data_IF_378973677867
#
_entry.id   IF_378973677867
#
_cell.length_a   1.000
_cell.length_b   1.000
_cell.length_c   1.000
_cell.angle_alpha   90.00
_cell.angle_beta   90.00
_cell.angle_gamma   90.00
#
_symmetry.space_group_name_H-M   'P 1'
#
loop_
_entity.id
_entity.type
_entity.pdbx_description
1 polymer ?
#
# COMPACT_ATOMS: atom_id res chain seq x y z
N UNK A 1 9.29 7.34 8.79
CA UNK A 1 9.56 6.75 7.92
C UNK A 1 11.02 6.84 7.25
N UNK A 2 11.90 7.16 7.65
CA UNK A 2 13.29 6.96 7.26
C UNK A 2 13.89 6.14 7.71
N UNK A 3 13.70 5.84 8.94
CA UNK A 3 13.72 4.56 9.36
C UNK A 3 13.15 2.85 8.94
N UNK A 4 12.23 3.17 8.87
CA UNK A 4 10.98 1.97 7.66
C UNK A 4 11.72 1.95 6.40
N UNK A 5 12.38 3.36 5.99
CA UNK A 5 13.07 2.80 4.31
C UNK A 5 14.42 2.45 4.86
N UNK A 6 15.26 2.67 5.99
CA UNK A 6 15.87 1.73 5.96
C UNK A 6 16.13 0.41 5.91
N UNK A 7 15.27 0.03 7.57
CA UNK A 7 14.67 -0.96 7.37
C UNK A 7 14.33 -2.37 6.03
N UNK A 8 13.36 -1.59 4.88
CA UNK A 8 13.10 -2.14 3.82
C UNK A 8 14.60 -2.42 3.04
N UNK A 9 15.77 -1.36 2.72
CA UNK A 9 16.40 -1.58 2.04
C UNK A 9 17.84 -2.52 3.07
N UNK A 10 17.90 -2.50 4.28
CA UNK A 10 18.58 -3.78 4.53
C UNK A 10 17.87 -4.95 4.57
N UNK A 11 16.69 -5.41 4.44
CA UNK A 11 16.31 -6.77 3.70
C UNK A 11 16.28 -6.92 2.32
N UNK A 12 16.13 -5.75 1.67
CA UNK A 12 16.67 -6.35 0.32
C UNK A 12 17.90 -6.57 -0.46
N UNK A 13 19.05 -5.86 0.62
CA UNK A 13 19.91 -6.11 0.47
C UNK A 13 20.37 -7.50 1.22
N UNK A 14 20.16 -7.68 2.33
CA UNK A 14 20.44 -8.86 2.85
C UNK A 14 19.90 -10.29 2.15
N UNK A 15 18.50 -10.45 1.54
CA UNK A 15 17.96 -10.78 0.60
C UNK A 15 18.85 -11.49 -0.85
N UNK A 16 19.25 -10.31 -1.11
CA UNK A 16 19.65 -9.70 -2.77
C UNK A 16 18.68 -10.17 -3.57
N UNK A 17 17.34 -9.67 -3.15
CA UNK A 17 16.07 -9.64 -3.99
C UNK A 17 15.92 -8.93 -5.03
N UNK A 18 15.50 -9.54 -5.94
CA UNK A 18 15.22 -8.50 -7.72
C UNK A 18 13.54 -8.18 -7.52
N UNK A 19 13.48 -7.05 -7.04
CA UNK A 19 12.08 -6.86 -7.39
C UNK A 19 10.91 -7.01 -8.61
N UNK A 20 10.16 -7.65 -8.78
CA UNK A 20 9.62 -7.66 -10.23
C UNK A 20 7.93 -7.10 -9.52
N UNK A 21 7.81 -6.57 -8.71
CA UNK A 21 6.56 -5.99 -8.50
C UNK A 21 7.06 -4.29 -8.03
N UNK A 22 6.25 -3.44 -7.15
CA UNK A 22 6.48 -2.17 -7.02
C UNK A 22 6.72 -2.35 -5.75
N UNK A 23 7.36 -1.75 -4.41
CA UNK A 23 7.49 -1.74 -3.21
C UNK A 23 6.27 -1.08 -2.67
N UNK A 24 5.86 -1.03 -1.92
CA UNK A 24 4.60 -0.40 -1.08
C UNK A 24 4.64 -0.22 0.38
N UNK A 25 4.24 0.92 0.75
CA UNK A 25 4.04 1.23 2.61
C UNK A 25 2.75 1.09 2.86
N UNK A 26 2.62 -0.65 3.17
CA UNK A 26 1.09 -0.67 3.43
C UNK A 26 0.99 0.25 5.32
N UNK A 27 0.09 1.31 4.98
CA UNK A 27 0.06 1.79 6.34
C UNK A 27 -1.57 1.77 6.86
N UNK A 28 -1.73 0.71 7.68
CA UNK A 28 -3.13 0.27 8.19
C UNK A 28 -3.11 1.26 9.42
N UNK A 29 -4.63 1.74 9.83
CA UNK A 29 -4.78 2.13 11.39
C UNK A 29 -4.80 0.73 12.16
N UNK A 30 -3.72 0.67 13.05
CA UNK A 30 -3.51 -0.84 13.82
C UNK A 30 -5.14 -0.99 14.60
N UNK A 31 -4.56 -1.99 14.64
CA UNK A 31 -6.11 -2.24 15.83
C UNK A 31 -5.49 -2.54 17.51
N UNK A 32 -4.58 -1.96 17.33
CA UNK A 32 -4.11 -1.96 19.09
C UNK A 32 -4.95 -1.12 19.91
N UNK A 33 -4.78 -0.79 21.03
CA UNK A 33 -5.60 0.24 22.06
C UNK A 33 -5.01 1.95 21.72
N UNK A 34 -3.87 1.79 21.98
CA UNK A 34 -3.16 2.72 22.09
C UNK A 34 -1.84 2.46 20.52
N UNK A 35 -2.33 2.46 19.29
CA UNK A 35 -0.95 2.50 18.50
C UNK A 35 -0.06 4.41 18.58
N UNK A 36 1.54 3.95 17.89
CA UNK A 36 1.64 5.28 17.85
C UNK A 36 1.27 5.78 17.15
N UNK A 37 0.11 5.80 15.75
CA UNK A 37 -0.26 6.33 14.86
C UNK A 37 -1.64 6.86 15.31
N UNK A 38 -1.96 6.59 16.35
CA UNK A 38 -3.28 7.26 16.81
C UNK A 38 -3.48 8.45 16.95
N UNK A 39 -4.22 8.72 16.16
CA UNK A 39 -4.70 10.36 15.72
C UNK A 39 -3.48 11.08 14.48
N UNK A 40 -3.17 10.42 14.06
CA UNK A 40 -2.38 11.16 12.46
C UNK A 40 -3.60 11.65 11.91
N UNK A 41 -3.48 12.70 11.64
CA UNK A 41 -4.30 13.36 10.32
C UNK A 41 -3.87 12.97 9.32
N UNK A 42 -4.67 13.56 7.97
CA UNK A 42 -4.75 13.07 6.74
C UNK A 42 -3.46 13.59 5.75
N UNK A 43 -3.45 14.49 6.58
CA UNK A 43 -2.25 15.78 6.13
C UNK A 43 -1.10 14.71 5.95
N UNK A 44 -0.38 14.29 7.23
CA UNK A 44 0.78 13.96 7.78
C UNK A 44 0.88 12.60 7.31
N UNK A 45 -0.35 11.63 7.14
CA UNK A 45 -0.49 10.33 6.54
C UNK A 45 -0.08 10.35 4.91
N UNK A 46 -0.55 11.68 3.94
CA UNK A 46 -0.19 11.74 2.54
C UNK A 46 1.17 12.43 2.49
N UNK A 47 1.59 13.04 3.39
CA UNK A 47 3.30 13.15 3.83
C UNK A 47 3.98 12.05 3.40
N UNK A 48 3.81 11.19 4.13
CA UNK A 48 4.28 10.22 4.67
C UNK A 48 4.02 9.31 3.26
N UNK A 49 3.32 9.23 2.94
CA UNK A 49 3.19 8.38 1.11
C UNK A 49 3.66 8.95 0.67
N UNK A 50 4.36 10.47 0.25
CA UNK A 50 4.55 11.15 -0.38
C UNK A 50 6.26 10.95 -0.57
N UNK A 51 6.65 11.05 0.97
CA UNK A 51 8.06 11.03 1.07
C UNK A 51 8.30 9.48 1.15
N UNK A 52 7.53 8.83 1.43
CA UNK A 52 8.24 7.14 0.95
C UNK A 52 8.42 6.98 -0.63
N UNK A 53 7.21 7.26 -1.40
CA UNK A 53 7.44 7.07 -2.51
C UNK A 53 8.06 7.85 -3.62
N UNK A 54 8.62 9.05 -3.18
CA UNK A 54 9.41 10.09 -3.58
C UNK A 54 11.53 9.48 -3.36
N UNK A 55 11.33 8.98 -2.62
CA UNK A 55 12.44 8.56 -1.51
C UNK A 55 12.92 6.63 -2.43
N UNK A 56 12.06 6.39 -2.79
CA UNK A 56 12.11 4.37 -3.57
C UNK A 56 12.30 5.11 -4.53
N UNK A 57 11.66 5.93 -5.52
CA UNK A 57 11.82 6.45 -6.76
C UNK A 57 13.22 6.90 -7.30
N UNK A 58 13.76 7.91 -6.39
CA UNK A 58 14.93 8.69 -6.56
C UNK A 58 16.25 7.08 -6.28
N UNK A 59 15.47 5.86 -5.85
CA UNK A 59 16.78 4.92 -5.56
C UNK A 59 16.30 3.65 -6.37
N UNK A 60 15.80 4.18 -7.44
CA UNK A 60 15.27 3.76 -8.84
C UNK A 60 14.57 2.49 -8.89
N UNK A 61 13.89 2.21 -7.46
CA UNK A 61 12.56 1.38 -7.36
C UNK A 61 11.31 1.66 -7.89
N UNK A 62 10.11 1.56 -8.44
CA UNK A 62 9.07 1.51 -8.60
C UNK A 62 8.23 1.66 -7.02
N UNK A 63 7.54 2.28 -6.90
CA UNK A 63 6.95 2.68 -5.37
C UNK A 63 5.17 2.23 -5.96
N UNK A 64 4.04 1.92 -4.87
CA UNK A 64 3.31 1.94 -5.65
C UNK A 64 2.41 2.73 -3.84
N UNK A 65 1.04 3.08 -3.85
CA UNK A 65 0.46 3.85 -2.48
C UNK A 65 -0.96 1.98 -2.12
N UNK A 66 -0.48 1.55 -0.77
CA UNK A 66 -1.66 1.18 -0.71
C UNK A 66 -2.75 2.10 0.03
N UNK A 67 -4.02 1.76 -0.30
CA UNK A 67 -5.07 2.05 0.69
C UNK A 67 -6.68 1.30 0.85
N UNK A 68 -7.17 1.82 2.02
CA UNK A 68 -8.87 1.08 1.51
C UNK A 68 -9.57 2.12 1.65
N UNK A 69 -10.98 1.88 1.39
CA UNK A 69 -12.19 3.25 0.95
C UNK A 69 -12.30 4.01 2.18
N UNK A 70 -11.74 3.56 3.71
CA UNK A 70 -11.73 4.73 4.34
C UNK A 70 -10.56 5.32 4.73
N UNK A 71 -9.32 5.16 4.12
CA UNK A 71 -8.46 6.03 4.32
C UNK A 71 -8.58 6.99 3.23
N UNK A 72 -8.94 6.12 1.72
CA UNK A 72 -9.40 7.12 0.66
C UNK A 72 -10.66 8.26 1.13
N UNK A 73 -11.26 7.83 1.54
CA UNK A 73 -12.61 9.47 1.99
C UNK A 73 -12.03 10.41 3.32
N UNK A 74 -11.38 9.63 4.42
CA UNK A 74 -11.10 10.43 5.45
C UNK A 74 -9.77 10.37 5.74
N UNK A 75 -8.85 10.09 4.93
CA UNK A 75 -7.43 9.97 5.78
C UNK A 75 -5.83 10.38 4.48
N UNK A 76 -6.47 10.35 3.31
CA UNK A 76 -5.63 10.76 1.89
C UNK A 76 -6.24 11.51 1.19
N UNK A 77 -5.18 12.69 0.68
CA UNK A 77 -5.75 13.49 -0.18
C UNK A 77 -4.61 12.99 -1.11
N UNK A 78 -5.72 11.91 -2.28
CA UNK A 78 -5.66 11.25 -3.43
C UNK A 78 -4.79 11.60 -4.33
N UNK A 79 -5.70 13.06 -4.74
CA UNK A 79 -5.26 13.88 -5.88
C UNK A 79 -3.74 14.19 -6.05
N UNK A 80 -2.80 14.20 -4.53
CA UNK A 80 -1.25 14.65 -4.36
C UNK A 80 -0.57 13.43 -4.99
N UNK A 81 -1.20 11.92 -4.45
CA UNK A 81 -0.48 10.59 -4.65
C UNK A 81 -0.75 10.29 -6.16
N UNK A 82 -1.94 11.03 -6.80
CA UNK A 82 -2.34 10.49 -8.24
C UNK A 82 -0.80 10.05 -9.55
N UNK A 83 0.27 10.36 -9.27
CA UNK A 83 1.54 10.41 -10.17
C UNK A 83 2.37 8.90 -9.31
N UNK A 84 1.72 8.04 -8.54
CA UNK A 84 1.88 6.80 -8.06
C UNK A 84 0.55 5.77 -8.46
N UNK A 85 1.24 4.62 -9.18
CA UNK A 85 -0.11 3.48 -8.97
C UNK A 85 -0.57 3.37 -8.32
N UNK A 86 -1.88 2.74 -7.67
CA UNK A 86 -2.66 2.74 -6.30
C UNK A 86 -3.01 1.42 -6.39
N UNK A 87 -2.78 0.50 -5.12
CA UNK A 87 -3.42 -0.52 -4.63
C UNK A 87 -4.57 -0.35 -3.76
N UNK A 88 -5.90 -0.94 -3.85
CA UNK A 88 -7.31 -0.25 -3.18
C UNK A 88 -7.21 -1.70 -3.08
N UNK A 89 -7.42 -2.04 -0.87
CA UNK A 89 -8.42 -2.94 -0.76
C UNK A 89 -9.67 -2.54 -0.72
N UNK A 90 -10.39 -3.40 -1.40
CA UNK A 90 -11.93 -3.14 -1.13
C UNK A 90 -12.73 -4.74 -1.77
N UNK A 91 -13.15 -5.07 -0.78
CA UNK A 91 -13.76 -6.50 -0.38
C UNK A 91 -15.11 -6.22 -1.09
N UNK A 92 -15.33 -6.59 -2.31
CA UNK A 92 -16.75 -6.75 -3.02
C UNK A 92 -16.27 -7.87 -4.27
N UNK A 93 -17.10 -7.78 -5.13
CA UNK A 93 -17.11 -8.80 -6.38
C UNK A 93 -17.21 -7.57 -7.40
N UNK A 94 -17.64 -6.37 -7.56
CA UNK A 94 -17.36 -5.45 -8.61
C UNK A 94 -16.42 -3.79 -8.52
N UNK A 95 -15.62 -3.65 -8.94
CA UNK A 95 -15.22 -2.49 -8.86
C UNK A 95 -15.89 -1.27 -9.08
N UNK A 96 -16.40 -0.63 -8.02
CA UNK A 96 -16.94 0.73 -7.97
C UNK A 96 -16.33 1.65 -7.74
N UNK A 97 -14.95 2.00 -7.22
CA UNK A 97 -14.25 2.82 -6.58
C UNK A 97 -14.42 3.90 -7.68
N UNK A 98 -14.06 5.04 -7.79
CA UNK A 98 -13.73 6.31 -8.41
C UNK A 98 -12.41 6.29 -9.23
N UNK A 99 -11.62 5.95 -9.05
CA UNK A 99 -10.41 6.55 -9.06
C UNK A 99 -9.64 5.30 -9.93
N UNK A 100 -8.59 5.85 -10.77
CA UNK A 100 -8.00 4.31 -11.51
C UNK A 100 -7.13 3.93 -10.15
N UNK A 101 -6.90 2.80 -10.42
CA UNK A 101 -6.13 1.05 -9.39
C UNK A 101 -5.39 0.37 -10.33
N UNK A 102 -4.23 0.36 -10.05
CA UNK A 102 -3.50 -0.61 -10.63
C UNK A 102 -3.73 -2.11 -10.04
N UNK A 103 -3.61 -2.17 -8.79
CA UNK A 103 -4.28 -3.14 -8.09
C UNK A 103 -4.84 -3.25 -7.04
N UNK A 104 -5.75 -4.15 -7.24
CA UNK A 104 -7.40 -3.77 -6.36
C UNK A 104 -7.56 -5.56 -5.62
N UNK A 105 -7.76 -5.21 -4.47
CA UNK A 105 -7.67 -6.86 -3.43
C UNK A 105 -9.11 -6.80 -2.82
N UNK A 106 -9.67 -8.12 -3.75
CA UNK A 106 -10.95 -7.75 -3.88
C UNK A 106 -11.53 -8.85 -2.51
N UNK A 107 -10.75 -9.93 -2.07
CA UNK A 107 -10.82 -10.52 -1.31
C UNK A 107 -9.57 -10.83 0.35
N UNK A 108 -10.22 -11.06 1.36
CA UNK A 108 -8.82 -11.39 2.20
C UNK A 108 -9.22 -12.89 2.86
N UNK A 109 -10.41 -13.28 2.28
CA UNK A 109 -10.92 -15.02 2.50
C UNK A 109 -10.55 -15.76 1.63
N UNK A 110 -9.98 -15.62 0.51
CA UNK A 110 -9.29 -16.34 -0.48
C UNK A 110 -8.51 -17.71 -0.05
N UNK A 111 -9.48 -19.06 -1.32
CA UNK A 111 -8.52 -20.32 -0.92
C UNK A 111 -7.80 -19.88 -2.44
N UNK A 112 -6.44 -20.57 -2.41
CA UNK A 112 -5.34 -21.04 -3.26
C UNK A 112 -4.70 -22.48 -2.73
N UNK A 113 -4.73 -23.36 -3.48
CA UNK A 113 -4.26 -24.61 -3.46
C UNK A 113 -3.02 -24.71 -3.17
N UNK A 114 -2.65 -25.66 -2.05
CA UNK A 114 -1.55 -25.32 -1.63
C UNK A 114 -0.96 -24.13 -0.44
N UNK A 115 -2.45 -23.44 0.17
CA UNK A 115 -1.91 -21.94 1.32
C UNK A 115 -3.06 -22.51 2.16
N UNK A 116 -2.98 -23.50 3.32
CA UNK A 116 -3.50 -23.50 4.40
C UNK A 116 -4.15 -22.16 5.17
N UNK A 117 -5.62 -21.51 4.81
CA UNK A 117 -6.49 -20.52 5.61
C UNK A 117 -6.85 -19.86 4.46
N UNK A 118 -7.16 -18.60 4.88
CA UNK A 118 -7.54 -17.26 4.63
C UNK A 118 -6.49 -16.35 3.79
N UNK A 119 -6.67 -16.22 2.55
CA UNK A 119 -4.88 -15.40 1.86
C UNK A 119 -6.20 -14.51 0.91
N UNK A 120 -5.27 -13.40 1.25
CA UNK A 120 -5.63 -11.55 0.06
C UNK A 120 -5.56 -12.09 -1.17
N UNK A 121 -6.34 -12.35 -1.98
CA UNK A 121 -6.19 -12.24 -3.79
C UNK A 121 -6.83 -10.60 -3.78
N UNK A 122 -5.77 -10.45 -5.20
CA UNK A 122 -5.53 -9.66 -5.94
C UNK A 122 -5.80 -9.37 -7.53
N UNK A 123 -6.22 -8.60 -7.95
CA UNK A 123 -6.26 -8.45 -9.50
C UNK A 123 -5.32 -6.87 -9.83
N UNK A 124 -4.43 -7.51 -10.74
CA UNK A 124 -3.31 -6.53 -10.82
C UNK A 124 -3.92 -6.35 -12.65
N UNK A 125 -3.96 -4.91 -12.46
CA UNK A 125 -4.52 -4.23 -13.68
C UNK A 125 -3.31 -3.40 -14.48
N UNK A 126 -2.49 -3.80 -14.72
CA UNK A 126 -0.98 -3.15 -15.21
C UNK A 126 -1.84 -2.19 -16.89
N UNK A 127 -1.02 -0.68 -17.32
CA UNK A 127 -1.08 -0.83 -18.40
C UNK A 127 -0.61 -0.76 -19.50
#
# INVERSE_FOLDING_TARGET
MDEEIQFILDILSDTGAELNMPIVLDWEIPAADNPRTKNMDGRTLTDIQLHFCGQMKKMGYQPMVYFNWHQSENLYYLADLEDYPFWLALYQEQMTYPWRVEMWQWTHTGRVPGISGDVDINVYMPY
#
